data_IF_622073067273
#
_entry.id   IF_622073067273
#
_cell.length_a   1.000
_cell.length_b   1.000
_cell.length_c   1.000
_cell.angle_alpha   90.00
_cell.angle_beta   90.00
_cell.angle_gamma   90.00
#
_symmetry.space_group_name_H-M   'P 1'
#
loop_
_entity.id
_entity.type
_entity.pdbx_description
1 polymer ?
#
# COMPACT_ATOMS: atom_id res chain seq x y z
N UNK A 1 1.96 10.10 -8.76
CA UNK A 1 1.17 8.47 -9.02
C UNK A 1 1.00 8.41 -10.03
N UNK A 2 1.70 7.31 -10.68
CA UNK A 2 1.45 7.52 -12.57
C UNK A 2 0.27 6.16 -12.57
N UNK A 3 -0.45 6.39 -13.99
CA UNK A 3 -1.99 6.34 -14.55
C UNK A 3 -1.40 4.42 -14.11
N UNK A 4 -0.52 3.92 -14.59
CA UNK A 4 -0.06 2.67 -14.08
C UNK A 4 -0.44 2.28 -12.89
N UNK A 5 0.67 2.78 -12.06
CA UNK A 5 0.58 2.40 -10.74
C UNK A 5 -0.57 2.46 -9.97
N UNK A 6 -1.81 3.39 -10.66
CA UNK A 6 -3.14 3.42 -9.79
C UNK A 6 -4.15 2.08 -10.38
N UNK A 7 -4.06 1.67 -11.88
CA UNK A 7 -4.08 0.33 -12.30
C UNK A 7 -4.32 -0.68 -11.21
N UNK A 8 -2.71 -1.08 -11.03
CA UNK A 8 -2.02 -2.63 -9.95
C UNK A 8 -2.78 -2.37 -9.06
N UNK A 9 -2.23 -0.64 -8.42
CA UNK A 9 -3.13 -0.66 -6.92
C UNK A 9 -4.91 -1.10 -6.67
N UNK A 10 -5.73 -0.59 -8.35
CA UNK A 10 -7.05 -1.07 -8.22
C UNK A 10 -7.25 -2.64 -8.55
N UNK A 11 -6.63 -3.50 -8.94
CA UNK A 11 -6.49 -4.73 -9.29
C UNK A 11 -6.07 -5.12 -7.80
N UNK A 12 -4.97 -4.78 -7.01
CA UNK A 12 -4.76 -5.86 -5.98
C UNK A 12 -5.83 -4.97 -4.94
N UNK A 13 -6.33 -3.91 -4.70
CA UNK A 13 -7.53 -3.87 -3.89
C UNK A 13 -8.58 -3.86 -4.06
N UNK A 14 -8.76 -4.58 -5.77
CA UNK A 14 -10.42 -4.74 -6.07
C UNK A 14 -10.20 -6.57 -5.79
N UNK A 15 -9.42 -6.96 -5.18
CA UNK A 15 -9.46 -8.28 -4.74
C UNK A 15 -9.21 -9.36 -6.04
N UNK A 16 -8.13 -9.00 -7.21
CA UNK A 16 -7.35 -9.21 -8.03
C UNK A 16 -5.88 -9.45 -7.94
N UNK A 17 -5.37 -9.74 -6.76
CA UNK A 17 -3.91 -9.65 -6.54
C UNK A 17 -3.20 -11.15 -7.82
N UNK A 18 -3.86 -12.01 -7.84
CA UNK A 18 -3.80 -12.95 -9.09
C UNK A 18 -3.02 -12.62 -10.60
N UNK A 19 -4.10 -11.48 -10.53
CA UNK A 19 -4.03 -10.69 -12.16
C UNK A 19 -2.62 -9.76 -11.79
N UNK A 20 -2.48 -9.19 -10.85
CA UNK A 20 -1.56 -7.83 -10.43
C UNK A 20 -0.29 -8.58 -10.79
N UNK A 21 -0.03 -9.57 -9.40
CA UNK A 21 1.53 -10.59 -9.61
C UNK A 21 1.97 -11.40 -10.91
N UNK A 22 0.90 -11.78 -12.09
CA UNK A 22 1.38 -11.79 -13.25
C UNK A 22 2.12 -10.54 -14.25
N UNK A 23 2.02 -9.23 -13.51
CA UNK A 23 2.03 -8.31 -14.58
C UNK A 23 4.31 -8.21 -14.22
N UNK A 24 4.75 -7.90 -15.15
CA UNK A 24 6.21 -7.87 -15.41
C UNK A 24 6.73 -6.97 -14.69
N UNK A 25 7.83 -7.20 -13.86
CA UNK A 25 8.48 -6.55 -13.05
C UNK A 25 8.78 -4.78 -14.35
N UNK A 26 8.81 -3.77 -13.48
CA UNK A 26 9.05 -2.46 -13.76
C UNK A 26 8.51 -1.27 -12.95
N UNK A 27 9.05 -0.41 -13.57
CA UNK A 27 8.45 0.89 -12.41
C UNK A 27 7.58 1.20 -11.60
N UNK A 28 5.96 1.00 -12.63
CA UNK A 28 5.15 0.75 -12.08
C UNK A 28 5.17 -0.03 -11.11
N UNK A 29 5.21 -1.18 -11.12
CA UNK A 29 5.32 -1.89 -10.22
C UNK A 29 6.51 -1.59 -8.81
N UNK A 30 7.51 -1.08 -8.80
CA UNK A 30 8.31 -0.55 -7.88
C UNK A 30 7.64 0.74 -7.69
N UNK A 31 7.44 1.73 -7.81
CA UNK A 31 6.34 2.88 -7.86
C UNK A 31 4.85 2.23 -6.86
N UNK A 32 4.58 1.14 -6.82
CA UNK A 32 3.32 0.63 -5.77
C UNK A 32 3.95 -0.20 -4.86
N UNK A 33 5.06 -0.91 -4.95
CA UNK A 33 5.68 -1.01 -3.51
C UNK A 33 6.05 -0.03 -3.06
N UNK A 34 6.51 0.91 -3.36
CA UNK A 34 6.74 1.96 -2.24
C UNK A 34 5.92 2.82 -2.07
N UNK A 35 4.85 2.55 -2.89
CA UNK A 35 3.52 3.44 -1.99
C UNK A 35 3.01 2.60 -1.01
N UNK A 36 3.01 1.28 -1.62
CA UNK A 36 2.30 0.48 -0.30
C UNK A 36 3.15 0.12 1.16
N UNK A 37 4.78 0.77 1.01
CA UNK A 37 5.32 0.73 2.14
C UNK A 37 4.97 1.83 3.12
N UNK A 38 5.01 2.91 2.07
CA UNK A 38 4.42 4.03 3.08
C UNK A 38 3.64 3.85 3.40
N UNK A 39 1.98 3.54 2.53
CA UNK A 39 1.37 3.28 2.85
C UNK A 39 1.07 2.41 4.61
N UNK A 40 1.59 1.16 4.59
CA UNK A 40 1.91 0.23 6.00
C UNK A 40 2.50 1.08 6.66
N UNK A 41 3.70 1.65 6.39
CA UNK A 41 4.01 2.37 7.82
C UNK A 41 3.41 3.56 8.45
N UNK A 42 2.58 4.51 7.43
CA UNK A 42 1.53 5.30 8.13
C UNK A 42 0.58 5.08 9.15
N UNK A 43 0.15 3.46 8.73
CA UNK A 43 -0.81 2.57 8.90
C UNK A 43 -0.68 1.99 10.54
N UNK A 44 0.32 1.93 10.39
CA UNK A 44 1.39 1.67 11.91
C UNK A 44 1.63 2.36 12.73
N UNK A 45 2.02 3.71 12.49
CA UNK A 45 2.43 4.69 13.18
C UNK A 45 1.04 5.30 13.19
N UNK A 46 -0.35 5.11 12.96
CA UNK A 46 -1.36 6.36 13.56
C UNK A 46 -2.16 5.07 14.42
N UNK A 47 -1.91 3.54 14.50
CA UNK A 47 -2.29 2.99 15.43
C UNK A 47 -1.47 2.75 16.43
N UNK A 48 -0.33 2.84 16.54
CA UNK A 48 0.60 3.02 17.58
C UNK A 48 0.05 4.09 18.64
N UNK A 49 0.15 5.30 17.67
CA UNK A 49 -0.47 6.43 18.84
C UNK A 49 -2.19 6.51 18.89
N UNK A 50 -2.58 5.95 18.90
CA UNK A 50 -4.24 5.72 18.84
C UNK A 50 -3.92 4.96 20.47
N UNK A 51 -3.00 3.78 20.42
CA UNK A 51 -2.71 3.20 21.89
C UNK A 51 -2.36 3.68 22.97
N UNK A 52 -1.26 4.63 22.20
CA UNK A 52 -0.70 5.09 23.49
C UNK A 52 -1.55 6.75 24.31
N UNK A 53 -2.18 7.11 23.17
CA UNK A 53 -3.20 8.11 24.19
C UNK A 53 -4.57 7.25 25.05
N UNK A 54 -4.68 6.08 24.28
CA UNK A 54 -5.43 5.06 25.50
C UNK A 54 -5.01 5.05 26.72
N UNK A 55 -3.54 4.70 26.71
CA UNK A 55 -2.75 4.52 28.05
C UNK A 55 -2.65 5.24 29.23
N UNK A 56 -2.69 6.99 28.14
CA UNK A 56 -2.06 8.48 28.95
C UNK A 56 -3.42 8.42 29.98
N UNK A 57 -4.01 7.61 30.04
CA UNK A 57 -5.98 8.32 31.20
C UNK A 57 -6.37 7.41 31.72
#
# INVERSE_FOLDING_TARGET
VTPQAVLILQLILGGRLATALKLPIGQATFEVDHLASLAVERHLDRRLRSIHILDEH
#
